data_IF_618089169374
#
_entry.id   IF_618089169374
#
_cell.length_a   1.000
_cell.length_b   1.000
_cell.length_c   1.000
_cell.angle_alpha   90.00
_cell.angle_beta   90.00
_cell.angle_gamma   90.00
#
_symmetry.space_group_name_H-M   'P 1'
#
loop_
_entity.id
_entity.type
_entity.pdbx_description
1 polymer ?
#
# COMPACT_ATOMS: atom_id res chain seq x y z
N UNK A 1 -13.10 4.92 -11.82
CA UNK A 1 -11.30 5.19 -11.62
C UNK A 1 -10.42 5.08 -12.57
N UNK A 2 -10.17 5.93 -12.58
CA UNK A 2 -9.04 6.11 -14.12
C UNK A 2 -7.30 5.77 -13.06
N UNK A 3 -7.23 4.61 -13.87
CA UNK A 3 -5.49 3.86 -13.35
C UNK A 3 -4.41 4.31 -12.99
N UNK A 4 -4.40 5.24 -13.98
CA UNK A 4 -3.29 5.93 -14.34
C UNK A 4 -3.20 7.26 -13.29
N UNK A 5 -4.47 7.55 -12.79
CA UNK A 5 -4.40 8.84 -11.63
C UNK A 5 -4.55 8.30 -10.29
N UNK A 6 -5.12 6.95 -10.47
CA UNK A 6 -5.20 6.53 -8.78
C UNK A 6 -4.81 5.53 -7.96
N UNK A 7 -3.57 4.59 -9.26
CA UNK A 7 -2.82 4.19 -8.71
C UNK A 7 -1.52 4.50 -8.53
N UNK A 8 -0.38 4.83 -7.53
CA UNK A 8 0.53 5.15 -7.49
C UNK A 8 1.76 3.86 -6.64
N UNK A 9 2.84 4.22 -7.28
CA UNK A 9 3.87 3.17 -6.98
C UNK A 9 5.10 3.56 -6.58
N UNK A 10 5.31 3.47 -5.12
CA UNK A 10 6.43 4.07 -3.71
C UNK A 10 7.73 3.70 -4.71
N UNK A 11 8.90 4.15 -5.03
CA UNK A 11 10.12 4.12 -5.19
C UNK A 11 11.28 4.74 -5.00
N UNK A 12 12.33 4.25 -4.27
CA UNK A 12 13.78 4.51 -4.17
C UNK A 12 13.77 5.41 -4.63
N UNK A 13 14.18 5.27 -6.36
CA UNK A 13 14.86 6.60 -6.94
C UNK A 13 13.85 7.35 -7.45
N UNK A 14 12.83 7.10 -7.45
CA UNK A 14 12.08 8.04 -8.64
C UNK A 14 10.52 9.02 -7.30
N UNK A 15 10.84 8.22 -6.28
CA UNK A 15 9.61 8.68 -5.07
C UNK A 15 8.44 7.89 -5.56
N UNK A 16 7.42 8.84 -6.61
CA UNK A 16 6.47 8.31 -6.64
C UNK A 16 6.03 8.02 -7.91
N UNK A 17 5.70 6.58 -8.65
CA UNK A 17 5.63 6.49 -10.03
C UNK A 17 4.16 6.36 -10.35
N UNK A 18 3.91 6.66 -11.46
CA UNK A 18 2.53 6.53 -11.74
C UNK A 18 2.43 5.14 -12.72
N UNK A 19 1.21 4.11 -13.25
CA UNK A 19 1.37 2.94 -14.17
C UNK A 19 2.23 3.32 -15.41
N UNK A 20 2.11 4.52 -16.23
CA UNK A 20 2.51 5.03 -17.18
C UNK A 20 3.90 5.34 -17.34
N UNK A 21 4.04 5.87 -16.21
CA UNK A 21 5.52 6.62 -16.23
C UNK A 21 6.39 6.18 -17.01
N UNK A 22 7.35 6.71 -17.71
CA UNK A 22 8.31 5.89 -18.18
C UNK A 22 9.93 6.24 -17.26
N UNK A 23 10.57 4.88 -17.55
CA UNK A 23 11.32 4.79 -16.26
C UNK A 23 12.34 4.27 -16.68
N UNK A 24 13.64 4.44 -16.39
CA UNK A 24 14.94 3.33 -16.45
C UNK A 24 15.02 2.53 -15.92
N UNK A 25 15.56 0.72 -16.10
CA UNK A 25 15.78 0.16 -15.37
C UNK A 25 16.59 0.68 -13.56
N UNK A 26 16.78 -0.02 -12.48
CA UNK A 26 17.13 0.33 -11.19
C UNK A 26 17.05 -0.72 -10.63
N UNK A 27 17.99 -0.53 -9.30
CA UNK A 27 17.92 -1.55 -8.12
C UNK A 27 18.01 -0.55 -6.90
N UNK A 28 17.43 0.06 -6.36
CA UNK A 28 17.19 1.07 -5.26
C UNK A 28 15.97 1.23 -4.54
N UNK A 29 16.35 0.52 -3.08
CA UNK A 29 15.28 -0.04 -2.18
C UNK A 29 15.41 1.48 -1.41
N UNK A 30 13.88 1.59 -0.71
CA UNK A 30 13.98 2.88 -0.34
C UNK A 30 14.31 2.70 1.48
N UNK A 31 14.54 1.40 2.24
CA UNK A 31 15.86 1.56 3.40
C UNK A 31 16.75 1.51 3.09
N UNK A 32 17.57 1.63 1.69
CA UNK A 32 18.91 1.90 1.85
C UNK A 32 19.47 3.02 2.30
N UNK A 33 20.31 2.72 3.00
CA UNK A 33 21.39 3.55 4.11
C UNK A 33 21.92 4.63 2.90
N UNK A 34 21.76 5.54 1.99
CA UNK A 34 22.72 6.08 1.21
C UNK A 34 22.66 7.61 1.36
N UNK A 35 23.85 7.71 1.97
CA UNK A 35 24.42 9.12 2.09
C UNK A 35 24.36 10.16 1.26
N UNK A 36 23.42 11.35 1.13
CA UNK A 36 23.31 12.04 0.04
C UNK A 36 23.33 13.64 0.85
N UNK A 37 23.00 14.56 -0.20
CA UNK A 37 23.08 16.29 0.11
C UNK A 37 21.62 16.37 1.21
N UNK A 38 20.47 15.93 1.10
CA UNK A 38 19.47 15.53 2.03
C UNK A 38 19.38 14.98 3.61
N UNK A 39 20.48 14.06 3.50
CA UNK A 39 21.05 13.83 5.05
C UNK A 39 21.29 11.99 4.27
N UNK A 40 21.27 11.05 5.74
CA UNK A 40 21.83 10.30 5.94
C UNK A 40 20.91 8.87 4.75
N UNK A 41 20.08 9.19 4.66
CA UNK A 41 18.62 7.98 3.76
C UNK A 41 18.11 8.41 3.37
N UNK A 42 17.13 7.79 2.58
CA UNK A 42 16.32 7.98 0.98
C UNK A 42 14.90 8.64 2.18
N UNK A 43 14.91 8.34 3.36
CA UNK A 43 14.01 8.58 3.99
C UNK A 43 13.96 10.18 4.48
N UNK A 44 14.87 10.63 4.61
CA UNK A 44 15.44 11.98 4.93
C UNK A 44 15.31 12.91 3.04
N UNK A 45 16.00 11.95 2.46
CA UNK A 45 16.37 12.85 0.86
C UNK A 45 14.65 13.33 0.68
N UNK A 46 13.45 12.56 0.87
CA UNK A 46 12.34 12.47 0.24
C UNK A 46 11.54 13.19 1.16
N UNK A 47 11.59 13.29 2.88
CA UNK A 47 11.02 14.07 3.23
C UNK A 47 9.53 14.11 3.16
N UNK A 48 9.19 14.96 3.41
CA UNK A 48 7.22 15.48 2.74
C UNK A 48 7.55 15.34 1.40
N UNK A 49 8.35 15.36 0.65
CA UNK A 49 7.96 15.56 -0.87
C UNK A 49 6.78 14.58 -1.62
N UNK A 50 6.92 12.97 -0.97
CA UNK A 50 5.86 12.15 -1.39
C UNK A 50 4.76 12.30 -0.88
N UNK A 51 4.06 12.91 0.12
CA UNK A 51 2.97 13.32 0.47
C UNK A 51 2.40 14.71 -0.02
N UNK A 52 3.62 15.35 -0.33
CA UNK A 52 2.82 16.84 -1.03
C UNK A 52 2.32 16.42 -2.51
N UNK A 53 2.97 15.32 -2.67
CA UNK A 53 2.34 14.97 -4.23
C UNK A 53 1.53 14.28 -4.21
N UNK A 54 1.13 13.49 -3.07
CA UNK A 54 -0.49 12.74 -2.71
C UNK A 54 -1.53 13.59 -2.41
N UNK A 55 -1.05 14.31 -1.87
CA UNK A 55 -2.00 15.73 -1.31
C UNK A 55 -2.55 16.31 -2.77
N UNK A 56 -1.62 16.64 -3.67
CA UNK A 56 -2.02 17.34 -5.06
C UNK A 56 -2.87 16.69 -5.57
N UNK A 57 -2.34 15.09 -6.05
CA UNK A 57 -3.19 14.33 -6.77
C UNK A 57 -4.79 14.33 -5.79
N UNK A 58 -4.74 14.62 -4.67
CA UNK A 58 -6.51 14.07 -4.02
C UNK A 58 -7.17 15.54 -3.91
N UNK A 59 -6.77 16.76 -4.47
CA UNK A 59 -7.24 17.75 -4.15
C UNK A 59 -8.66 18.21 -4.59
N UNK A 60 -8.67 17.14 -5.64
CA UNK A 60 -10.37 17.02 -5.96
C UNK A 60 -11.55 15.87 -5.43
N UNK A 61 -10.87 15.54 -4.68
CA UNK A 61 -11.23 14.29 -3.40
C UNK A 61 -12.12 15.06 -2.17
N UNK A 62 -13.15 15.72 -1.71
CA UNK A 62 -14.11 15.86 -0.60
C UNK A 62 -13.44 15.07 0.21
N UNK A 63 -13.51 14.24 0.37
CA UNK A 63 -13.00 12.95 1.71
C UNK A 63 -11.83 11.61 0.97
N UNK A 64 -10.58 12.69 1.04
CA UNK A 64 -9.14 11.55 0.21
C UNK A 64 -9.02 11.00 1.31
N UNK A 65 -8.76 9.38 0.71
CA UNK A 65 -8.38 8.16 1.36
C UNK A 65 -7.26 8.10 0.90
N UNK A 66 -6.15 7.09 1.14
CA UNK A 66 -5.20 6.47 0.75
C UNK A 66 -5.19 5.09 1.53
N UNK A 67 -5.61 3.99 0.28
CA UNK A 67 -5.59 2.74 0.55
C UNK A 67 -4.28 2.18 0.36
N UNK A 68 -2.93 1.85 1.76
CA UNK A 68 -1.80 1.62 1.86
C UNK A 68 -1.75 -0.13 1.39
N UNK A 69 -1.08 -0.31 0.26
CA UNK A 69 -0.65 -1.68 -0.24
C UNK A 69 0.99 -1.88 -0.25
N UNK A 70 1.49 -0.66 0.12
CA UNK A 70 3.00 -0.94 0.31
C UNK A 70 3.07 -1.38 1.32
N UNK A 71 4.71 -2.19 1.38
CA UNK A 71 5.11 -2.20 2.52
C UNK A 71 5.71 -1.38 3.21
N UNK A 72 6.16 -1.97 5.01
CA UNK A 72 6.07 -0.55 6.03
C UNK A 72 7.35 -0.01 5.53
N UNK A 73 8.18 -0.69 4.84
CA UNK A 73 9.52 -0.15 4.71
C UNK A 73 9.39 1.33 3.13
N UNK A 74 8.22 1.28 2.37
CA UNK A 74 8.10 1.99 1.78
C UNK A 74 7.27 2.97 1.99
N UNK A 75 6.15 2.94 2.81
CA UNK A 75 4.92 3.43 3.30
C UNK A 75 5.53 4.61 4.06
N UNK A 76 6.89 3.70 4.95
CA UNK A 76 7.70 5.20 5.90
C UNK A 76 8.47 6.46 5.02
N UNK A 77 8.32 6.45 4.07
CA UNK A 77 8.91 7.38 3.01
C UNK A 77 7.57 8.27 2.87
N UNK A 78 6.26 7.97 3.18
CA UNK A 78 5.37 8.94 3.18
C UNK A 78 5.29 9.81 4.76
N UNK A 79 5.79 11.18 4.56
CA UNK A 79 5.36 11.50 6.09
C UNK A 79 3.66 11.94 6.26
N UNK A 80 3.30 10.93 7.40
CA UNK A 80 1.93 11.35 7.65
C UNK A 80 1.46 11.92 8.17
N UNK A 81 2.23 13.16 9.13
CA UNK A 81 1.74 14.34 9.73
C UNK A 81 1.44 15.70 7.96
N UNK A 82 2.14 15.63 7.28
CA UNK A 82 1.87 16.13 5.92
C UNK A 82 0.68 15.94 4.94
N UNK A 83 0.31 14.36 5.14
CA UNK A 83 -0.81 13.86 4.71
C UNK A 83 -2.09 14.27 5.16
N UNK A 84 -2.76 14.56 3.93
CA UNK A 84 -3.76 15.02 4.11
C UNK A 84 -5.20 14.40 4.33
N UNK A 85 -5.01 12.95 3.56
CA UNK A 85 -5.68 11.78 3.48
C UNK A 85 -6.07 10.61 4.64
N UNK A 86 -6.96 10.45 4.82
CA UNK A 86 -7.37 9.17 5.65
C UNK A 86 -6.73 8.01 5.23
N UNK A 87 -5.61 7.02 5.98
CA UNK A 87 -4.92 6.36 5.38
C UNK A 87 -5.66 4.76 5.66
N UNK A 88 -6.12 4.01 5.10
CA UNK A 88 -6.56 2.75 5.27
C UNK A 88 -5.07 1.57 5.34
N UNK A 89 -4.20 1.12 6.22
CA UNK A 89 -3.50 0.72 6.04
C UNK A 89 -4.43 -1.23 5.97
N UNK A 90 -4.00 -2.10 4.70
CA UNK A 90 -4.59 -3.46 4.85
C UNK A 90 -3.35 -4.56 5.13
N UNK A 91 -3.87 -4.93 6.01
CA UNK A 91 -3.02 -6.31 6.65
C UNK A 91 -3.29 -7.66 6.18
N UNK A 92 -2.25 -8.81 6.04
CA UNK A 92 -3.04 -9.60 5.25
C UNK A 92 -2.39 -10.97 6.65
N UNK A 93 -3.29 -11.75 7.00
CA UNK A 93 -2.82 -12.51 7.99
C UNK A 93 -2.98 -14.11 7.56
N UNK A 94 -2.27 -14.96 7.90
CA UNK A 94 -2.29 -16.68 7.35
C UNK A 94 -2.38 -17.69 9.03
N UNK A 95 -3.44 -18.43 8.79
CA UNK A 95 -3.46 -18.84 9.90
C UNK A 95 -2.28 -20.00 10.19
N UNK A 96 -1.23 -20.11 10.80
CA UNK A 96 -0.54 -21.00 11.09
C UNK A 96 0.02 -21.46 12.75
N UNK A 97 0.34 -22.94 12.65
CA UNK A 97 0.69 -22.95 14.12
C UNK A 97 -0.54 -22.22 15.07
N UNK A 98 -1.58 -22.33 14.92
CA UNK A 98 -2.51 -22.22 16.01
C UNK A 98 -3.10 -20.59 16.06
N UNK A 99 -2.65 -19.83 15.29
CA UNK A 99 -2.39 -18.61 15.22
C UNK A 99 -2.71 -17.22 13.88
N UNK A 100 -3.46 -16.71 13.64
CA UNK A 100 -3.14 -15.94 12.57
C UNK A 100 -1.85 -14.96 12.95
N UNK A 101 -1.28 -15.01 11.64
CA UNK A 101 -0.34 -13.89 11.89
C UNK A 101 0.24 -13.18 10.29
N UNK A 102 1.20 -12.44 9.93
CA UNK A 102 1.39 -11.53 9.25
C UNK A 102 2.61 -12.63 8.48
N UNK A 103 2.93 -13.39 7.39
CA UNK A 103 3.88 -14.27 6.74
C UNK A 103 4.56 -13.40 5.24
N UNK A 104 5.26 -12.45 5.43
CA UNK A 104 5.94 -11.54 4.10
C UNK A 104 5.47 -11.45 2.80
N UNK A 105 5.97 -13.05 2.59
CA UNK A 105 6.17 -13.41 1.21
C UNK A 105 4.45 -13.23 1.14
N UNK A 106 3.59 -14.01 1.51
CA UNK A 106 1.95 -14.02 1.84
C UNK A 106 1.27 -12.65 1.44
N UNK A 107 1.90 -12.31 2.33
CA UNK A 107 1.52 -10.58 2.52
C UNK A 107 2.07 -9.76 1.24
N UNK A 108 2.95 -9.98 0.68
CA UNK A 108 3.32 -8.92 -0.38
C UNK A 108 2.33 -9.50 -1.62
N UNK A 109 2.49 -10.79 -1.86
CA UNK A 109 1.22 -11.48 -3.01
C UNK A 109 -0.50 -11.07 -2.62
N UNK A 110 -0.89 -10.98 -1.78
CA UNK A 110 -2.07 -10.65 -1.33
C UNK A 110 -2.27 -8.84 -1.48
N UNK A 111 -1.14 -8.20 -1.43
CA UNK A 111 -1.28 -6.61 -1.35
C UNK A 111 -1.50 -6.67 -2.68
N UNK A 112 -0.84 -7.34 -3.78
CA UNK A 112 -0.59 -7.42 -5.00
C UNK A 112 -1.86 -7.70 -5.96
N UNK A 113 -2.64 -8.63 -5.19
CA UNK A 113 -3.99 -9.42 -5.75
C UNK A 113 -5.00 -8.46 -5.47
N UNK A 114 -5.04 -8.18 -3.90
CA UNK A 114 -5.99 -6.81 -3.74
C UNK A 114 -6.00 -5.50 -4.83
N UNK A 115 -4.74 -4.84 -5.15
CA UNK A 115 -4.69 -4.06 -6.19
C UNK A 115 -5.16 -4.44 -7.78
N UNK A 116 -4.76 -5.52 -7.84
CA UNK A 116 -5.23 -6.09 -8.84
C UNK A 116 -6.76 -6.03 -8.78
N UNK A 117 -7.36 -6.61 -8.04
CA UNK A 117 -9.02 -6.35 -7.36
C UNK A 117 -9.63 -5.31 -7.58
N UNK A 118 -9.03 -4.07 -7.37
CA UNK A 118 -9.21 -2.86 -7.54
C UNK A 118 -9.43 -2.72 -8.56
N UNK A 119 -8.50 -2.52 -9.31
CA UNK A 119 -8.18 -2.33 -10.79
C UNK A 119 -9.09 -2.85 -11.59
N UNK A 120 -9.44 -4.34 -11.61
CA UNK A 120 -10.27 -5.37 -12.33
C UNK A 120 -12.15 -4.57 -12.16
N UNK A 121 -12.12 -4.81 -10.86
CA UNK A 121 -13.43 -4.29 -10.50
C UNK A 121 -13.67 -2.49 -10.29
N UNK A 122 -13.20 -1.77 -11.29
CA UNK A 122 -13.38 -0.07 -11.19
C UNK A 122 -13.82 0.52 -9.48
N UNK A 123 -13.02 -0.14 -8.82
CA UNK A 123 -13.50 -0.06 -7.43
C UNK A 123 -12.88 2.15 -7.00
N UNK A 124 -14.04 2.59 -6.76
CA UNK A 124 -14.17 3.95 -6.52
C UNK A 124 -14.50 4.14 -4.85
N UNK A 125 -15.29 3.27 -4.19
CA UNK A 125 -15.45 3.39 -2.65
C UNK A 125 -14.58 2.56 -2.23
N UNK A 126 -13.69 2.50 -1.22
CA UNK A 126 -12.70 2.13 -0.70
C UNK A 126 -13.37 0.74 0.05
N UNK A 127 -14.93 0.86 0.86
CA UNK A 127 -15.45 -0.16 1.19
C UNK A 127 -15.50 -1.28 0.46
N UNK A 128 -15.42 -1.36 -0.66
CA UNK A 128 -16.26 -2.17 -1.79
C UNK A 128 -14.61 -3.26 -1.82
N UNK A 129 -13.15 -2.54 -1.06
CA UNK A 129 -12.17 -3.74 -1.24
C UNK A 129 -12.02 -4.90 0.09
N UNK A 130 -13.90 -4.37 1.26
CA UNK A 130 -14.18 -5.31 2.19
C UNK A 130 -14.64 -6.93 1.36
N UNK A 131 -15.08 -7.01 0.45
CA UNK A 131 -15.29 -7.94 -0.66
C UNK A 131 -14.37 -8.57 -0.86
N UNK A 132 -12.84 -8.14 -1.05
CA UNK A 132 -11.82 -9.16 -1.36
C UNK A 132 -12.12 -10.49 -1.36
N UNK A 133 -12.30 -11.42 -1.82
CA UNK A 133 -11.74 -13.14 -1.44
C UNK A 133 -11.14 -13.84 -2.39
N UNK A 134 -10.31 -13.10 -3.21
CA UNK A 134 -8.99 -13.89 -3.80
C UNK A 134 -8.18 -15.04 -2.81
N UNK A 135 -7.78 -16.29 -3.45
CA UNK A 135 -7.09 -16.76 -2.81
C UNK A 135 -6.87 -17.49 -1.70
N UNK A 136 -8.53 -17.25 -1.02
CA UNK A 136 -9.19 -17.79 0.47
C UNK A 136 -8.92 -16.50 1.59
N UNK A 137 -8.55 -15.26 0.87
CA UNK A 137 -8.15 -14.43 1.94
C UNK A 137 -10.06 -13.60 1.94
N UNK A 138 -9.75 -13.37 3.16
CA UNK A 138 -11.73 -12.84 3.25
C UNK A 138 -11.20 -11.58 4.40
N UNK A 139 -12.58 -10.51 4.44
CA UNK A 139 -12.06 -9.54 5.27
C UNK A 139 -12.44 -9.67 6.75
N UNK A 140 -11.68 -9.85 8.04
CA UNK A 140 -12.10 -9.73 8.97
C UNK A 140 -12.83 -8.51 9.77
N UNK A 141 -13.99 -8.68 10.09
CA UNK A 141 -14.49 -7.11 10.38
C UNK A 141 -14.20 -7.13 12.35
N UNK A 142 -13.74 -8.44 13.20
CA UNK A 142 -13.91 -8.18 14.39
C UNK A 142 -12.43 -7.88 14.93
N UNK A 143 -11.75 -8.15 13.75
CA UNK A 143 -10.00 -7.67 13.86
C UNK A 143 -9.40 -6.38 13.14
N UNK A 144 -10.66 -5.45 12.85
CA UNK A 144 -10.27 -4.24 11.53
C UNK A 144 -10.84 -3.10 12.69
N UNK A 145 -10.65 -2.05 12.24
CA UNK A 145 -10.92 -0.70 12.49
C UNK A 145 -11.12 0.34 11.40
N UNK A 146 -11.25 1.59 11.80
CA UNK A 146 -11.63 2.80 10.79
C UNK A 146 -10.58 3.08 9.83
N UNK A 147 -8.86 2.12 10.01
CA UNK A 147 -8.19 3.21 9.35
C UNK A 147 -6.90 1.61 9.00
N UNK A 148 -7.55 0.44 9.86
CA UNK A 148 -6.96 -0.62 10.14
C UNK A 148 -7.72 -1.96 9.19
N UNK A 149 -7.47 -2.77 8.51
CA UNK A 149 -8.31 -3.74 7.40
C UNK A 149 -7.58 -5.02 7.06
N UNK A 150 -7.90 -5.52 8.13
CA UNK A 150 -7.49 -7.44 7.66
C UNK A 150 -8.45 -8.26 7.45
N UNK A 151 -7.51 -9.08 6.49
CA UNK A 151 -7.78 -9.75 5.82
C UNK A 151 -7.27 -11.06 6.37
N UNK A 152 -7.91 -12.07 6.49
CA UNK A 152 -7.41 -13.52 6.86
C UNK A 152 -7.64 -14.75 5.92
N UNK A 153 -6.40 -15.26 5.58
CA UNK A 153 -6.84 -16.81 5.33
C UNK A 153 -6.23 -17.84 5.86
N UNK A 154 -7.50 -18.95 6.08
CA UNK A 154 -6.79 -20.16 6.60
C UNK A 154 -6.26 -20.78 6.05
N UNK A 155 -5.59 -21.93 6.41
CA UNK A 155 -4.49 -22.61 5.42
C UNK A 155 -5.22 -24.16 4.99
N UNK A 156 -5.74 -23.56 3.26
CA UNK A 156 -6.06 -24.40 2.67
C UNK A 156 -5.37 -26.03 2.80
N UNK A 157 -6.15 -27.00 3.75
CA UNK A 157 -5.57 -27.99 3.79
C UNK A 157 -4.76 -28.72 2.93
N UNK A 158 -3.79 -29.29 3.30
CA UNK A 158 -3.36 -29.81 2.02
C UNK A 158 -4.02 -30.93 1.82
N UNK A 159 -4.68 -31.04 0.60
CA UNK A 159 -5.09 -32.48 0.10
C UNK A 159 -4.46 -32.94 -0.59
#
# INVERSE_FOLDING_TARGET
>A
MCIRDSVCILSGLYGVLRPLDWMQPYRLEMGTALTNLRGKNLYQFWGASIAHHLNAQLLKDKTPVVVNLASQEYFKAVDQKVLKARVIECVFEEYKGGKYKVISFFAKRARGLLARYAIQKHIQNPEKLKDFNLEGYAYEDSESDVNRWVFRRREMGAL
#
